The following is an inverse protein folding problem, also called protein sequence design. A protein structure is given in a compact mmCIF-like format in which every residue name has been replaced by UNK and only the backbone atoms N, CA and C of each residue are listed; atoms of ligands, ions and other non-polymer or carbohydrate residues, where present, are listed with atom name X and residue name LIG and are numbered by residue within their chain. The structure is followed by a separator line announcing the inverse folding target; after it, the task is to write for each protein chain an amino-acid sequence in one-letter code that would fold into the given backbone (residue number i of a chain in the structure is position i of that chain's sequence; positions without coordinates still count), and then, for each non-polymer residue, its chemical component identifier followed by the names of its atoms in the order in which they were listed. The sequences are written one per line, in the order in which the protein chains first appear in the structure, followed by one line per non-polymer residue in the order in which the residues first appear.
data_IF_211442194567
#
_entry.id   IF_211442194567
#
_cell.length_a   1.000
_cell.length_b   1.000
_cell.length_c   1.000
_cell.angle_alpha   90.00
_cell.angle_beta   90.00
_cell.angle_gamma   90.00
#
_symmetry.space_group_name_H-M   'P 1'
#
loop_
_entity.id
_entity.type
_entity.pdbx_description
1 polymer ?
#
# COMPACT_ATOMS: atom_id res chain seq x y z
N UNK A 1 -17.08 -34.04 4.50
CA UNK A 1 -16.89 -32.61 4.58
C UNK A 1 -17.64 -32.00 3.59
N UNK A 2 -18.64 -30.42 4.47
CA UNK A 2 -19.91 -30.10 3.95
C UNK A 2 -19.57 -29.22 2.37
N UNK A 3 -20.41 -29.54 1.57
CA UNK A 3 -20.09 -29.23 -0.28
C UNK A 3 -20.31 -27.66 -0.09
N UNK A 4 -19.70 -26.77 0.39
CA UNK A 4 -19.74 -25.22 -0.04
C UNK A 4 -19.94 -25.23 -1.50
N UNK A 5 -21.05 -25.51 -2.13
CA UNK A 5 -21.59 -25.13 -3.41
C UNK A 5 -22.02 -23.96 -3.55
N UNK A 6 -21.20 -22.66 -3.45
CA UNK A 6 -21.50 -21.55 -3.71
C UNK A 6 -22.14 -21.27 -4.99
N UNK A 7 -23.73 -20.77 -5.30
CA UNK A 7 -23.61 -20.68 -6.44
C UNK A 7 -23.47 -19.89 -7.33
N UNK A 8 -23.07 -20.78 -8.73
CA UNK A 8 -22.36 -20.20 -9.86
C UNK A 8 -23.32 -18.73 -10.06
N UNK A 9 -22.89 -17.01 -9.82
CA UNK A 9 -23.21 -16.34 -10.57
C UNK A 9 -22.40 -15.88 -11.76
N UNK A 10 -22.70 -15.71 -13.24
CA UNK A 10 -22.73 -15.74 -13.76
C UNK A 10 -20.99 -14.12 -13.97
N UNK A 11 -19.79 -14.79 -14.40
CA UNK A 11 -19.12 -13.44 -14.08
C UNK A 11 -19.33 -12.74 -15.07
N UNK A 12 -19.06 -11.54 -14.23
CA UNK A 12 -19.02 -9.93 -15.24
C UNK A 12 -17.64 -9.96 -15.58
N UNK A 13 -17.38 -10.35 -17.22
CA UNK A 13 -16.57 -10.20 -17.65
C UNK A 13 -16.10 -8.63 -18.41
N UNK A 14 -17.34 -8.15 -18.83
CA UNK A 14 -17.39 -6.74 -18.72
C UNK A 14 -16.47 -5.34 -18.00
N UNK A 15 -17.31 -5.75 -16.59
CA UNK A 15 -16.84 -5.18 -15.55
C UNK A 15 -15.04 -5.42 -15.17
N UNK A 16 -15.15 -6.67 -15.49
CA UNK A 16 -13.31 -7.33 -15.21
C UNK A 16 -12.71 -6.25 -16.06
N UNK A 17 -12.97 -6.10 -17.10
CA UNK A 17 -12.18 -5.62 -18.43
C UNK A 17 -11.84 -4.01 -18.33
N UNK A 18 -12.92 -3.68 -18.01
CA UNK A 18 -13.19 -2.10 -17.39
C UNK A 18 -12.66 -1.65 -16.52
N UNK A 19 -12.41 -2.59 -15.55
CA UNK A 19 -11.87 -2.18 -14.14
C UNK A 19 -10.67 -2.78 -14.14
N UNK A 20 -10.32 -3.84 -14.79
CA UNK A 20 -8.82 -4.07 -14.25
C UNK A 20 -7.95 -3.32 -15.28
N UNK A 21 -8.27 -3.00 -16.90
CA UNK A 21 -7.83 -2.16 -17.48
C UNK A 21 -7.76 -0.52 -17.03
N UNK A 22 -8.97 -0.14 -16.20
CA UNK A 22 -8.83 1.21 -15.84
C UNK A 22 -7.25 1.22 -14.47
N UNK A 23 -7.26 0.22 -14.00
CA UNK A 23 -6.42 -0.13 -12.48
C UNK A 23 -4.78 -0.18 -13.36
N UNK A 24 -4.72 -0.75 -14.39
CA UNK A 24 -3.36 -1.23 -15.02
C UNK A 24 -2.97 0.32 -15.64
N UNK A 25 -4.16 0.95 -16.43
CA UNK A 25 -3.74 2.60 -16.99
C UNK A 25 -3.47 3.02 -16.14
N UNK A 26 -4.01 3.13 -14.58
CA UNK A 26 -3.98 4.16 -13.64
C UNK A 26 -2.61 3.96 -12.59
N UNK A 27 -1.91 2.94 -12.24
CA UNK A 27 -0.85 2.66 -12.32
C UNK A 27 0.29 2.77 -12.83
N UNK A 28 0.01 1.88 -14.13
CA UNK A 28 1.13 2.64 -15.17
C UNK A 28 1.34 4.13 -15.38
N UNK A 29 0.11 4.81 -15.67
CA UNK A 29 0.01 6.33 -15.67
C UNK A 29 0.74 7.32 -14.73
N UNK A 30 0.75 6.55 -13.14
CA UNK A 30 1.26 6.89 -12.18
C UNK A 30 2.86 6.86 -12.37
N UNK A 31 3.29 5.85 -12.37
CA UNK A 31 4.79 5.46 -12.67
C UNK A 31 5.51 5.91 -13.54
N UNK A 32 4.66 6.58 -15.02
CA UNK A 32 4.94 7.31 -16.55
C UNK A 32 5.58 8.56 -15.20
N UNK A 33 4.28 9.03 -15.06
CA UNK A 33 4.69 10.99 -14.49
C UNK A 33 5.98 10.79 -13.46
N UNK A 34 6.05 9.79 -12.81
CA UNK A 34 6.77 9.91 -11.20
C UNK A 34 8.23 9.69 -11.88
N UNK A 35 8.38 8.58 -12.79
CA UNK A 35 9.80 8.72 -13.32
C UNK A 35 10.11 10.10 -14.36
N UNK A 36 9.38 10.27 -15.39
CA UNK A 36 9.59 11.30 -16.16
C UNK A 36 10.07 10.34 -17.59
N UNK A 37 9.70 9.39 -17.86
CA UNK A 37 10.15 8.43 -18.88
C UNK A 37 9.57 8.90 -20.26
N UNK A 38 8.28 9.64 -20.25
CA UNK A 38 7.37 9.70 -21.28
C UNK A 38 7.44 11.71 -20.86
N UNK A 39 7.04 12.72 -22.11
CA UNK A 39 6.65 13.58 -21.64
C UNK A 39 5.39 13.43 -21.19
N UNK A 40 5.38 14.47 -19.86
CA UNK A 40 4.12 14.24 -19.07
C UNK A 40 2.84 14.98 -19.46
N UNK A 41 2.26 15.15 -20.55
CA UNK A 41 1.09 15.38 -21.31
C UNK A 41 0.66 13.70 -21.36
N UNK A 42 1.93 12.66 -21.82
CA UNK A 42 1.21 11.58 -22.21
C UNK A 42 0.88 10.74 -20.76
N UNK A 43 1.51 10.74 -19.70
CA UNK A 43 1.31 10.29 -18.50
C UNK A 43 0.06 10.71 -17.76
N UNK A 44 0.17 12.25 -18.24
CA UNK A 44 -2.04 12.22 -17.85
C UNK A 44 -2.57 12.00 -18.49
N UNK A 45 -2.44 11.71 -19.89
CA UNK A 45 -3.51 11.36 -20.70
C UNK A 45 -3.88 10.27 -20.92
N UNK A 46 -3.07 8.81 -19.89
CA UNK A 46 -3.04 7.70 -19.81
C UNK A 46 -4.05 7.83 -18.80
N UNK A 47 -3.42 8.89 -17.33
CA UNK A 47 -4.18 9.00 -15.82
C UNK A 47 -5.99 9.25 -16.18
N UNK A 48 -6.26 9.65 -17.40
CA UNK A 48 -7.53 10.46 -17.64
C UNK A 48 -8.38 9.57 -18.34
N UNK A 49 -7.79 8.56 -19.01
CA UNK A 49 -8.35 7.25 -19.58
C UNK A 49 -8.53 6.50 -18.66
N UNK A 50 -8.01 6.11 -17.86
CA UNK A 50 -7.96 5.31 -16.48
C UNK A 50 -9.33 5.90 -15.72
N UNK A 51 -8.94 7.15 -15.46
CA UNK A 51 -10.63 7.66 -14.92
C UNK A 51 -11.80 7.38 -15.59
N UNK A 52 -11.56 7.75 -16.84
CA UNK A 52 -12.80 7.39 -18.11
C UNK A 52 -13.13 6.08 -17.59
N UNK A 53 -12.27 4.86 -17.88
CA UNK A 53 -12.67 3.67 -17.73
C UNK A 53 -13.45 3.06 -16.44
N UNK A 54 -12.47 4.08 -15.38
CA UNK A 54 -13.16 3.54 -14.09
C UNK A 54 -14.71 4.16 -13.68
N UNK A 55 -14.84 5.33 -14.27
CA UNK A 55 -16.11 5.94 -14.16
C UNK A 55 -16.76 5.00 -15.09
N UNK A 56 -16.58 5.00 -16.38
CA UNK A 56 -17.70 3.67 -17.18
C UNK A 56 -17.99 2.41 -16.13
N UNK A 57 -17.12 2.04 -15.36
CA UNK A 57 -16.96 0.72 -14.45
C UNK A 57 -17.99 1.05 -13.15
N UNK A 58 -17.93 2.45 -12.84
CA UNK A 58 -18.71 2.97 -11.71
C UNK A 58 -20.65 2.77 -12.31
N UNK A 59 -20.41 3.37 -13.91
CA UNK A 59 -22.24 3.26 -14.18
C UNK A 59 -22.27 1.93 -14.41
N UNK A 60 -21.49 0.79 -15.13
CA UNK A 60 -21.44 -0.56 -15.35
C UNK A 60 -22.53 -0.83 -14.25
N UNK A 61 -21.64 -0.99 -12.96
CA UNK A 61 -21.45 -1.64 -11.76
C UNK A 61 -22.77 -1.11 -11.22
N UNK A 62 -23.28 0.12 -11.68
CA UNK A 62 -24.61 0.53 -10.74
C UNK A 62 -26.40 0.14 -11.74
N UNK A 63 -25.51 -0.10 -12.91
CA UNK A 63 -27.30 -0.91 -13.69
C UNK A 63 -27.02 -2.09 -14.17
N UNK A 64 -26.02 -3.41 -13.52
CA UNK A 64 -25.77 -4.37 -13.47
C UNK A 64 -26.31 -5.23 -12.23
N UNK A 65 -27.16 -6.31 -12.17
CA UNK A 65 -27.74 -7.03 -11.32
C UNK A 65 -26.63 -7.89 -10.34
N UNK A 66 -25.60 -8.40 -11.04
CA UNK A 66 -24.07 -8.63 -10.57
C UNK A 66 -22.80 -8.23 -11.12
N UNK A 67 -22.51 -7.15 -10.16
CA UNK A 67 -21.38 -6.60 -10.98
C UNK A 67 -20.70 -7.39 -10.38
N UNK A 68 -19.03 -7.08 -10.81
CA UNK A 68 -17.73 -7.94 -10.59
C UNK A 68 -17.34 -7.25 -8.79
N UNK A 69 -17.41 -5.88 -8.68
CA UNK A 69 -17.33 -5.50 -7.54
C UNK A 69 -18.75 -4.63 -6.93
N UNK A 70 -19.29 -5.19 -5.97
CA UNK A 70 -20.72 -4.92 -5.74
C UNK A 70 -20.32 -3.45 -4.64
N UNK A 71 -20.91 -2.05 -5.21
CA UNK A 71 -20.75 -0.95 -4.45
C UNK A 71 -21.47 -0.69 -3.28
N UNK A 72 -22.37 -1.54 -3.06
CA UNK A 72 -22.53 -2.20 -1.79
C UNK A 72 -21.32 -2.73 -0.50
N UNK A 73 -20.56 -2.80 -1.22
CA UNK A 73 -19.18 -2.96 -0.31
C UNK A 73 -18.91 -1.85 0.59
N UNK A 74 -19.25 -0.71 -0.11
CA UNK A 74 -18.77 0.98 0.57
C UNK A 74 -19.73 0.94 1.55
N UNK A 75 -21.21 0.63 1.55
CA UNK A 75 -21.79 0.58 3.07
C UNK A 75 -21.03 0.22 4.19
N UNK A 76 -20.52 -1.22 4.32
CA UNK A 76 -19.71 -1.30 5.52
C UNK A 76 -18.80 -0.80 5.46
N UNK A 77 -19.39 -0.30 7.07
CA UNK A 77 -18.15 0.92 7.36
C UNK A 77 -16.99 0.39 7.51
N UNK A 78 -16.97 -0.73 8.41
CA UNK A 78 -15.53 -1.20 8.32
C UNK A 78 -14.80 -1.96 7.49
N UNK A 79 -15.55 -1.85 6.15
CA UNK A 79 -14.76 -1.82 4.61
C UNK A 79 -14.12 -0.91 4.16
N UNK A 80 -14.72 -0.01 3.99
CA UNK A 80 -14.90 1.48 4.02
C UNK A 80 -13.63 2.57 4.74
N UNK A 81 -13.44 2.17 6.21
CA UNK A 81 -12.82 2.95 6.93
C UNK A 81 -11.52 1.59 6.66
N UNK A 82 -10.96 0.92 6.11
CA UNK A 82 -10.15 -0.49 6.13
C UNK A 82 -9.48 0.21 4.51
N UNK A 83 -10.22 0.01 4.05
CA UNK A 83 -9.84 0.38 2.76
C UNK A 83 -9.52 2.43 2.66
N UNK A 84 -9.90 2.89 3.35
CA UNK A 84 -9.09 4.38 3.40
C UNK A 84 -7.91 3.95 4.80
N UNK A 85 -8.09 3.15 5.60
CA UNK A 85 -6.65 3.05 6.43
C UNK A 85 -5.52 2.49 5.62
N UNK A 86 -6.27 1.61 4.93
CA UNK A 86 -4.57 0.74 4.08
C UNK A 86 -4.07 1.82 3.37
N UNK A 87 -5.03 3.06 2.38
CA UNK A 87 -4.82 3.44 1.77
C UNK A 87 -3.69 4.32 2.22
N UNK A 88 -3.75 5.20 3.45
CA UNK A 88 -3.61 6.35 4.24
C UNK A 88 -2.64 5.56 4.94
N UNK A 89 -2.44 4.61 5.48
CA UNK A 89 -1.06 3.37 5.67
C UNK A 89 -0.14 3.31 4.63
N UNK A 90 -0.41 2.74 3.39
CA UNK A 90 0.16 2.23 2.85
C UNK A 90 1.63 4.09 2.16
N UNK A 91 0.70 4.69 1.79
CA UNK A 91 1.03 5.90 1.39
C UNK A 91 2.19 6.23 2.33
N UNK A 92 1.97 6.45 3.49
CA UNK A 92 2.93 6.70 4.73
C UNK A 92 4.09 5.35 4.87
N UNK A 93 4.13 4.58 4.49
CA UNK A 93 4.96 2.95 5.03
C UNK A 93 5.51 3.18 3.85
N UNK A 94 4.89 2.69 2.44
CA UNK A 94 5.11 2.80 0.84
C UNK A 94 6.51 3.34 1.03
N UNK A 95 7.15 4.04 1.16
CA UNK A 95 7.98 5.06 1.18
C UNK A 95 9.42 4.79 1.41
N UNK A 96 9.08 3.89 3.23
CA UNK A 96 10.44 3.40 3.77
C UNK A 96 11.34 2.90 3.04
N UNK A 97 10.82 1.53 2.37
CA UNK A 97 11.55 0.43 1.60
C UNK A 97 12.18 1.42 0.37
N UNK A 98 11.71 1.99 0.26
CA UNK A 98 12.46 3.43 -1.01
C UNK A 98 13.83 4.13 0.01
N UNK A 99 13.46 5.34 0.69
CA UNK A 99 14.30 6.17 1.48
C UNK A 99 14.87 6.22 1.86
N UNK A 100 14.85 3.91 2.53
CA UNK A 100 16.09 4.05 3.73
C UNK A 100 17.43 3.16 2.69
N UNK A 101 17.20 2.68 1.52
CA UNK A 101 18.65 2.47 0.60
C UNK A 101 18.91 3.49 0.34
N UNK A 102 18.11 4.56 -0.18
CA UNK A 102 18.96 6.27 -0.76
C UNK A 102 19.35 6.77 0.63
N UNK A 103 18.78 6.72 1.67
CA UNK A 103 19.47 7.44 2.97
C UNK A 103 20.71 6.62 2.98
N UNK A 104 20.86 5.58 2.71
CA UNK A 104 22.04 4.42 3.22
C UNK A 104 22.99 5.01 2.09
N UNK A 105 22.68 5.04 1.22
CA UNK A 105 23.82 5.14 -0.27
C UNK A 105 23.57 6.71 -0.89
N UNK A 106 23.17 7.51 -0.94
CA UNK A 106 23.16 8.91 -1.20
C UNK A 106 23.41 9.59 0.46
N UNK A 107 23.10 9.13 1.42
CA UNK A 107 23.39 9.98 2.67
C UNK A 107 24.77 9.63 3.26
N UNK A 108 24.55 8.33 3.42
CA UNK A 108 25.67 7.81 3.98
C UNK A 108 27.26 7.28 3.53
N UNK A 109 26.49 7.44 1.66
CA UNK A 109 27.94 6.60 1.19
C UNK A 109 28.26 5.13 1.29
N UNK A 110 27.00 4.76 1.84
CA UNK A 110 27.35 3.22 1.84
C UNK A 110 27.18 2.22 0.77
N UNK A 111 27.80 1.25 -0.30
CA UNK A 111 27.41 0.32 -1.31
C UNK A 111 26.19 -0.01 -1.14
N UNK A 112 25.53 -0.16 -2.32
CA UNK A 112 24.33 -0.97 -2.77
C UNK A 112 23.80 -2.17 -1.61
N UNK A 113 24.91 -2.91 -1.53
CA UNK A 113 25.16 -4.39 -1.16
C UNK A 113 24.95 -4.05 0.37
N UNK A 114 25.18 -2.91 1.26
CA UNK A 114 24.87 -2.88 2.76
C UNK A 114 23.90 -2.21 3.09
N UNK A 115 22.92 -1.37 1.95
CA UNK A 115 21.85 -0.68 2.03
C UNK A 115 20.62 -1.90 1.57
N UNK A 116 21.10 -3.17 0.71
CA UNK A 116 20.44 -4.28 0.97
C UNK A 116 20.04 -5.00 1.67
N UNK A 117 21.64 -5.16 2.27
CA UNK A 117 21.15 -6.08 3.75
C UNK A 117 20.71 -5.37 4.86
N UNK A 118 20.62 -4.32 5.17
CA UNK A 118 19.69 -3.19 6.04
C UNK A 118 18.46 -3.29 5.81
N UNK A 119 17.61 -4.04 5.24
CA UNK A 119 16.43 -4.46 4.68
C UNK A 119 15.99 -5.95 5.11
N UNK A 120 16.99 -6.42 5.23
CA UNK A 120 17.06 -7.94 5.72
C UNK A 120 16.40 -8.09 7.36
N UNK A 121 16.59 -7.36 8.51
CA UNK A 121 16.25 -7.07 9.70
C UNK A 121 14.80 -7.49 9.56
N UNK A 122 14.31 -5.93 8.83
CA UNK A 122 12.69 -5.80 8.75
C UNK A 122 12.03 -6.94 7.83
N UNK A 123 12.71 -7.82 7.18
CA UNK A 123 11.62 -8.98 6.52
C UNK A 123 11.62 -9.93 7.76
N UNK A 124 12.78 -10.11 8.37
CA UNK A 124 12.67 -11.24 9.52
C UNK A 124 12.12 -11.01 10.79
N UNK A 125 11.76 -9.48 10.85
CA UNK A 125 10.91 -8.74 11.81
C UNK A 125 9.50 -9.06 11.56
N UNK A 126 8.99 -9.30 10.29
CA UNK A 126 7.80 -9.17 9.17
C UNK A 126 6.97 -10.41 9.71
N UNK A 127 8.13 -11.82 9.63
CA UNK A 127 7.80 -13.01 9.32
C UNK A 127 7.50 -13.48 10.77
N UNK A 128 8.63 -12.90 12.22
CA UNK A 128 8.11 -13.12 13.37
C UNK A 128 6.85 -12.69 13.64
N UNK A 129 6.57 -11.22 13.11
CA UNK A 129 5.51 -11.15 14.08
C UNK A 129 3.91 -11.67 13.40
N UNK A 130 4.08 -12.10 12.36
CA UNK A 130 2.87 -13.10 11.62
C UNK A 130 2.31 -13.62 12.87
N UNK A 131 3.29 -14.64 13.12
CA UNK A 131 2.41 -15.55 14.46
C UNK A 131 2.00 -14.92 15.90
N UNK A 132 2.50 -13.74 15.94
CA UNK A 132 2.27 -13.03 17.01
C UNK A 132 0.91 -12.02 17.18
N UNK A 133 0.77 -11.79 15.71
CA UNK A 133 -0.75 -10.38 15.33
C UNK A 133 -1.79 -11.39 15.91
N UNK A 134 -2.19 -12.27 15.43
CA UNK A 134 -3.54 -13.26 15.76
C UNK A 134 -3.46 -13.18 17.29
N UNK A 135 -2.66 -13.16 17.99
CA UNK A 135 -2.47 -12.93 19.87
C UNK A 135 -2.97 -11.78 20.26
N UNK A 136 -2.21 -10.93 19.75
CA UNK A 136 -2.23 -9.18 19.95
C UNK A 136 -3.68 -8.59 19.53
N UNK A 137 -4.11 -9.17 18.31
CA UNK A 137 -5.25 -8.57 18.25
C UNK A 137 -6.31 -9.33 19.06
N UNK A 138 -6.23 -10.23 19.54
CA UNK A 138 -7.19 -11.00 20.58
C UNK A 138 -7.36 -10.58 22.00
N UNK A 139 -6.24 -10.21 22.07
CA UNK A 139 -5.74 -9.38 23.58
C UNK A 139 -6.23 -7.90 23.84
N UNK A 140 -5.31 -6.63 22.45
CA UNK A 140 -5.80 -5.68 22.37
C UNK A 140 -7.14 -5.06 22.15
N UNK A 141 -7.48 -6.05 21.00
CA UNK A 141 -8.89 -5.64 20.01
C UNK A 141 -8.50 -4.89 18.87
N UNK A 142 -8.88 -5.01 17.69
CA UNK A 142 -8.29 -4.35 16.41
C UNK A 142 -8.45 -2.70 16.66
N UNK A 143 -9.17 -2.29 17.06
CA UNK A 143 -9.16 -0.49 17.05
C UNK A 143 -7.82 0.26 17.98
N UNK A 144 -7.49 -0.47 19.08
CA UNK A 144 -6.58 -0.41 20.22
C UNK A 144 -5.16 -0.36 19.43
N UNK A 145 -5.20 -1.86 18.62
CA UNK A 145 -4.07 -2.25 18.05
C UNK A 145 -3.29 -1.62 16.77
N UNK A 146 -4.66 -1.36 16.20
CA UNK A 146 -4.46 -0.23 14.66
C UNK A 146 -3.81 0.87 15.24
N UNK A 147 -4.42 1.71 16.55
CA UNK A 147 -4.24 3.09 16.17
C UNK A 147 -2.71 3.21 17.16
N UNK A 148 -2.29 2.24 17.89
CA UNK A 148 -1.19 2.18 18.87
C UNK A 148 -0.06 1.76 17.73
N UNK A 149 -0.06 0.58 16.77
CA UNK A 149 0.76 0.32 15.50
C UNK A 149 1.04 1.57 14.89
N UNK A 150 -0.41 2.52 13.95
CA UNK A 150 0.45 3.44 13.49
C UNK A 150 0.87 4.67 14.30
N UNK A 151 0.76 4.85 15.46
CA UNK A 151 1.46 5.90 16.32
C UNK A 151 3.04 5.19 16.07
N UNK A 152 2.96 4.33 16.47
CA UNK A 152 4.44 3.84 16.73
C UNK A 152 5.44 3.62 15.28
N UNK A 153 4.99 3.11 14.38
CA UNK A 153 5.61 3.02 12.88
C UNK A 153 6.08 4.77 13.16
N UNK A 154 5.03 5.48 13.24
CA UNK A 154 5.11 7.17 12.78
C UNK A 154 6.20 7.86 13.77
N UNK A 155 6.85 6.94 15.05
CA UNK A 155 7.36 7.62 15.84
C UNK A 155 8.43 6.88 15.56
N UNK A 156 8.42 5.50 15.18
CA UNK A 156 9.94 5.02 14.82
C UNK A 156 10.24 5.58 13.31
N UNK A 157 9.87 6.05 12.71
CA UNK A 157 10.06 6.94 11.05
C UNK A 157 10.46 8.45 11.74
N UNK A 158 10.27 8.89 12.30
CA UNK A 158 10.46 9.88 12.96
C UNK A 158 11.88 9.78 13.96
N UNK A 159 12.45 9.31 14.86
CA UNK A 159 13.22 8.27 15.32
C UNK A 159 14.49 8.43 13.67
N UNK A 160 14.25 7.68 12.68
CA UNK A 160 15.38 8.05 11.86
C UNK A 160 15.92 9.20 11.65
N UNK A 161 15.09 10.53 11.70
CA UNK A 161 15.23 11.99 11.59
C UNK A 161 16.79 12.52 12.20
N UNK A 162 16.77 11.91 13.45
CA UNK A 162 17.54 12.06 14.48
C UNK A 162 18.73 10.96 14.11
N UNK A 163 18.87 10.05 13.69
CA UNK A 163 20.14 9.32 13.03
C UNK A 163 21.04 10.52 11.88
N UNK A 164 22.61 10.14 12.65
CA UNK A 164 23.57 10.78 12.15
C UNK A 164 24.81 10.22 11.30
N UNK A 165 25.36 10.13 10.50
CA UNK A 165 26.25 9.70 9.48
C UNK A 165 27.38 8.97 10.63
N UNK A 166 27.20 9.63 11.97
CA UNK A 166 28.91 9.11 12.96
C UNK A 166 27.98 8.19 13.80
N UNK A 167 26.62 7.14 13.40
CA UNK A 167 26.56 6.59 14.27
C UNK A 167 26.27 5.22 13.59
N UNK A 168 26.97 3.98 14.80
CA UNK A 168 27.39 2.55 13.90
C UNK A 168 25.98 2.37 13.59
N UNK A 169 26.03 1.54 11.83
CA UNK A 169 25.28 1.08 11.57
C UNK A 169 24.34 -0.28 11.98
N UNK A 170 24.48 -0.82 12.79
CA UNK A 170 24.61 -2.13 14.04
C UNK A 170 23.34 -1.15 15.03
N UNK A 171 23.22 -0.07 14.91
CA UNK A 171 22.11 0.96 15.82
C UNK A 171 20.66 0.82 15.55
N UNK A 172 20.75 0.86 13.94
CA UNK A 172 19.82 1.12 12.75
C UNK A 172 18.82 -0.50 12.74
N UNK A 173 20.24 -1.55 13.02
CA UNK A 173 19.19 -2.97 12.77
C UNK A 173 18.32 -3.11 13.38
N UNK A 174 17.80 -3.01 15.08
CA UNK A 174 16.73 -2.85 15.89
C UNK A 174 15.93 -2.15 15.46
N UNK A 175 15.88 -0.76 15.50
CA UNK A 175 14.76 -0.13 14.68
C UNK A 175 14.23 -0.53 13.58
N UNK A 176 15.33 -0.87 12.87
CA UNK A 176 14.36 -1.58 11.63
C UNK A 176 13.56 -2.98 11.28
N UNK A 177 14.17 -3.95 12.53
CA UNK A 177 13.78 -5.31 12.83
C UNK A 177 12.26 -5.01 13.52
N UNK A 178 12.36 -3.65 14.53
CA UNK A 178 10.76 -3.49 15.12
C UNK A 178 10.00 -3.19 14.36
N UNK A 179 10.35 -1.95 13.15
CA UNK A 179 9.48 -1.42 12.48
C UNK A 179 9.09 -2.39 11.37
N UNK A 180 10.01 -3.90 10.92
CA UNK A 180 9.09 -4.77 9.81
C UNK A 180 8.18 -5.61 11.26
N UNK A 181 8.39 -5.71 12.60
CA UNK A 181 7.48 -6.31 13.22
C UNK A 181 5.71 -5.69 13.53
N UNK A 182 6.00 -4.30 13.60
CA UNK A 182 5.23 -3.45 13.74
C UNK A 182 4.20 -3.00 12.36
N UNK A 183 5.34 -3.13 11.11
CA UNK A 183 4.12 -3.08 9.56
C UNK A 183 3.50 -4.24 9.29
N UNK A 184 4.10 -5.89 9.77
CA UNK A 184 3.03 -6.78 9.59
C UNK A 184 2.15 -6.94 10.35
N UNK A 185 2.05 -6.77 11.45
CA UNK A 185 1.21 -6.19 12.19
C UNK A 185 -0.12 -5.45 11.59
N UNK A 186 0.28 -4.15 10.93
CA UNK A 186 -0.45 -3.19 10.87
C UNK A 186 -1.36 -3.70 9.50
N UNK A 187 -0.50 -4.25 8.36
CA UNK A 187 -1.02 -4.92 7.22
C UNK A 187 -2.08 -6.02 7.63
N UNK A 188 -1.75 -6.69 8.73
CA UNK A 188 -2.50 -8.15 8.73
C UNK A 188 -3.77 -7.70 9.46
N UNK A 189 -3.65 -6.68 10.65
CA UNK A 189 -4.70 -6.13 11.31
C UNK A 189 -5.98 -5.39 9.74
N UNK A 190 -5.02 -4.60 9.21
CA UNK A 190 -5.36 -4.03 8.35
C UNK A 190 -6.28 -4.23 7.39
N UNK A 191 -5.79 -5.89 6.74
CA UNK A 191 -6.36 -6.66 5.69
C UNK A 191 -7.67 -7.71 6.52
N UNK A 192 -7.89 -7.48 7.58
CA UNK A 192 -8.54 -8.43 8.52
C UNK A 192 -9.90 -8.17 8.88
N UNK A 193 -9.71 -6.74 9.27
CA UNK A 193 -11.01 -5.97 9.54
C UNK A 193 -11.24 -5.17 8.27
N UNK A 194 -10.76 -5.25 7.19
CA UNK A 194 -11.83 -4.71 5.93
C UNK A 194 -12.37 -5.92 5.63
N UNK A 195 -12.30 -7.45 5.97
CA UNK A 195 -12.59 -8.16 5.22
C UNK A 195 -13.83 -8.51 6.29
N UNK A 196 -13.83 -8.47 7.84
CA UNK A 196 -14.21 -9.08 8.91
C UNK A 196 -15.97 -9.00 8.57
N UNK A 197 -16.23 -7.99 7.87
CA UNK A 197 -18.03 -8.04 8.22
C UNK A 197 -18.43 -8.11 6.75
N UNK A 198 -17.76 -8.68 5.89
CA UNK A 198 -18.17 -9.34 4.36
C UNK A 198 -18.85 -10.71 4.57
N UNK A 199 -20.09 -10.51 3.83
CA UNK A 199 -20.69 -12.36 4.02
C UNK A 199 -19.87 -12.72 2.77
N UNK A 200 -19.96 -14.27 2.81
CA UNK A 200 -19.43 -14.83 1.56
C UNK A 200 -19.51 -14.79 0.48
N UNK A 201 -20.94 -14.44 0.20
CA UNK A 201 -20.86 -13.95 -1.80
C UNK A 201 -20.27 -12.53 -1.64
N UNK A 202 -20.13 -11.71 -0.40
CA UNK A 202 -19.08 -10.41 -1.20
C UNK A 202 -17.86 -10.35 -1.01
N UNK A 203 -17.21 -11.39 0.14
CA UNK A 203 -15.74 -11.86 0.45
C UNK A 203 -14.53 -11.46 -0.66
N UNK A 204 -14.85 -12.28 -1.78
CA UNK A 204 -13.97 -12.56 -3.35
C UNK A 204 -14.24 -10.58 -3.78
N UNK A 205 -15.18 -10.36 -4.15
CA UNK A 205 -15.19 -8.84 -4.34
C UNK A 205 -14.81 -7.77 -3.53
N UNK A 206 -14.70 -8.38 -1.93
CA UNK A 206 -14.08 -7.14 -1.23
C UNK A 206 -12.49 -7.44 -1.22
N UNK A 207 -12.23 -8.58 -0.86
CA UNK A 207 -10.66 -9.29 -1.22
C UNK A 207 -9.81 -8.68 -2.82
N UNK A 208 -10.71 -8.61 -3.60
CA UNK A 208 -9.99 -7.99 -5.12
C UNK A 208 -10.29 -6.53 -5.10
N UNK A 209 -10.87 -6.16 -4.30
CA UNK A 209 -10.96 -4.29 -4.46
C UNK A 209 -10.33 -3.71 -3.23
N UNK A 210 -9.45 -5.12 -2.08
CA UNK A 210 -8.62 -4.65 -1.48
C UNK A 210 -7.50 -5.16 -1.70
N UNK A 211 -7.11 -5.85 -2.22
CA UNK A 211 -5.91 -5.88 -3.57
C UNK A 211 -5.58 -4.85 -4.42
N UNK A 212 -6.32 -4.23 -5.15
CA UNK A 212 -6.44 -3.32 -5.76
C UNK A 212 -6.39 -1.98 -5.00
N UNK A 213 -6.78 -1.70 -3.93
CA UNK A 213 -6.45 -0.53 -3.61
C UNK A 213 -4.96 -0.94 -2.68
N UNK A 214 -4.63 -1.44 -2.45
CA UNK A 214 -3.27 -1.93 -2.60
C UNK A 214 -2.39 -1.53 -2.96
N UNK A 215 -2.71 -2.28 -4.64
CA UNK A 215 -1.55 -1.70 -5.35
C UNK A 215 -1.36 -0.75 -5.73
N UNK A 216 -3.01 0.24 -6.45
CA UNK A 216 -2.99 1.49 -6.23
C UNK A 216 -2.15 2.76 -5.32
N UNK A 217 -2.03 2.12 -3.85
CA UNK A 217 -1.50 3.07 -2.84
C UNK A 217 0.18 2.60 -2.72
N UNK A 218 0.82 1.41 -3.21
CA UNK A 218 2.72 1.09 -3.39
C UNK A 218 2.56 2.35 -4.67
N UNK A 219 1.58 2.27 -5.88
CA UNK A 219 2.46 3.19 -7.21
C UNK A 219 2.16 4.36 -6.48
N UNK A 220 1.12 4.88 -6.02
CA UNK A 220 1.09 6.41 -5.75
C UNK A 220 2.35 6.48 -4.69
N UNK A 221 2.71 5.72 -3.91
CA UNK A 221 4.06 6.18 -2.21
C UNK A 221 5.23 5.98 -3.12
N UNK A 222 5.36 5.43 -4.86
CA UNK A 222 6.37 5.38 -4.92
C UNK A 222 6.43 6.88 -5.87
N UNK A 223 5.38 7.12 -6.54
CA UNK A 223 5.78 8.72 -7.35
C UNK A 223 5.77 9.58 -6.77
N UNK A 224 5.03 9.33 -5.14
CA UNK A 224 5.16 10.73 -4.39
C UNK A 224 6.92 10.53 -4.05
N UNK A 225 6.86 9.49 -3.31
CA UNK A 225 8.23 9.75 -2.93
C UNK A 225 9.66 9.86 -4.49
N UNK A 226 9.21 10.10 -5.47
CA UNK A 226 10.09 10.40 -6.69
C UNK A 226 9.91 11.74 -6.57
N UNK A 227 8.54 12.06 -6.65
CA UNK A 227 8.33 13.52 -6.74
C UNK A 227 8.79 14.58 -5.62
N UNK A 228 9.11 13.96 -4.02
CA UNK A 228 9.39 14.00 -3.20
C UNK A 228 11.44 14.76 -3.54
N UNK A 229 11.58 13.52 -3.72
CA UNK A 229 13.57 13.72 -3.93
C UNK A 229 13.50 14.54 -5.37
N UNK A 230 13.15 14.34 -6.49
CA UNK A 230 12.92 15.57 -7.86
C UNK A 230 13.00 16.81 -7.10
N UNK A 231 11.95 17.19 -6.05
CA UNK A 231 11.56 18.32 -5.66
C UNK A 231 12.96 19.04 -4.71
N UNK A 232 13.73 17.98 -4.04
CA UNK A 232 15.29 17.94 -3.66
C UNK A 232 16.36 18.02 -4.09
N UNK A 233 16.03 17.54 -5.26
CA UNK A 233 17.25 17.38 -6.96
C UNK A 233 17.36 18.68 -7.54
N UNK A 234 15.69 19.10 -7.31
CA UNK A 234 15.91 20.81 -8.20
C UNK A 234 16.42 22.07 -7.27
N UNK A 235 16.05 21.74 -5.66
CA UNK A 235 16.46 22.88 -4.76
C UNK A 235 18.21 22.34 -5.00
N UNK A 236 18.82 21.43 -5.35
CA UNK A 236 20.56 21.47 -5.07
C UNK A 236 21.37 21.59 -6.50
N UNK A 237 20.49 21.73 -7.65
CA UNK A 237 21.08 22.11 -9.08
C UNK A 237 20.53 23.51 -9.31
N UNK A 238 21.19 24.27 -9.25
CA UNK A 238 21.19 25.78 -9.96
C UNK A 238 21.60 25.79 -11.42
N UNK A 239 19.84 26.07 -12.05
CA UNK A 239 19.86 25.52 -13.14
C UNK A 239 20.83 26.75 -14.27
N UNK A 240 22.05 26.22 -14.84
CA UNK A 240 23.03 26.77 -15.67
C UNK A 240 22.18 27.90 -16.72
#
# INVERSE_FOLDING_TARGET
MPDFTTPRRPFDTRGFLLFGLSLVLFSSGIELFGEKIVASWIALTVIALSVLLLLAYIRHARRHPAPLISLSLFKTRTFSVGIAGNLATRLGTGCVPFLMPLMLQVGFGYSAIIAGCMIAPTAVGSIIAKSTVTQILRWLGYRKTLVGVTIFIGLMIAQFSFQSPAMPVWMLLLPLFVLGMAMSTQFTSMNTITLADLTDDNASGGNSLLAVTQQLSISLGVAISAAVLRFYEGLTTPVP
#
